data_IF_688067979953
#
_entry.id   IF_688067979953
#
_cell.length_a   1.000
_cell.length_b   1.000
_cell.length_c   1.000
_cell.angle_alpha   90.00
_cell.angle_beta   90.00
_cell.angle_gamma   90.00
#
_symmetry.space_group_name_H-M   'P 1'
#
loop_
_entity.id
_entity.type
_entity.pdbx_description
1 polymer ?
#
# COMPACT_ATOMS: atom_id res chain seq x y z
N UNK A 1 38.26 12.87 33.01
CA UNK A 1 36.61 12.79 33.31
C UNK A 1 36.27 13.26 32.10
N UNK A 2 36.16 12.11 31.50
CA UNK A 2 35.22 11.84 29.95
C UNK A 2 34.19 11.33 30.09
N UNK A 3 33.01 12.25 30.30
CA UNK A 3 31.79 11.50 29.97
C UNK A 3 31.30 10.48 28.95
N UNK A 4 31.30 9.25 29.07
CA UNK A 4 30.74 8.30 28.17
C UNK A 4 29.37 8.33 27.82
N UNK A 5 28.70 9.35 26.90
CA UNK A 5 27.33 9.30 26.58
C UNK A 5 26.72 7.48 26.23
N UNK A 6 25.99 7.90 27.24
CA UNK A 6 25.44 5.77 26.54
C UNK A 6 24.61 5.50 25.25
N UNK A 7 25.19 4.86 24.72
CA UNK A 7 24.75 4.35 23.59
C UNK A 7 23.07 3.76 23.67
N UNK A 8 22.98 3.63 24.70
CA UNK A 8 21.88 2.48 24.82
C UNK A 8 20.24 3.79 24.62
N UNK A 9 20.38 5.00 24.69
CA UNK A 9 19.63 5.56 24.17
C UNK A 9 19.04 6.07 23.18
N UNK A 10 20.31 5.63 22.20
CA UNK A 10 19.95 6.09 20.62
C UNK A 10 18.44 5.22 19.66
N UNK A 11 18.56 4.23 20.56
CA UNK A 11 17.57 3.16 20.25
C UNK A 11 16.50 3.15 20.00
N UNK A 12 15.91 4.27 21.21
CA UNK A 12 14.37 4.75 21.46
C UNK A 12 13.83 6.03 20.58
N UNK A 13 14.77 6.56 19.88
CA UNK A 13 14.81 7.41 19.08
C UNK A 13 14.75 6.98 17.55
N UNK A 14 14.60 5.72 16.95
CA UNK A 14 14.50 5.96 15.43
C UNK A 14 12.91 6.40 15.13
N UNK A 15 12.76 7.35 15.11
CA UNK A 15 11.63 7.67 14.81
C UNK A 15 11.49 7.92 12.88
N UNK A 16 11.12 7.24 12.56
CA UNK A 16 11.11 7.22 10.94
C UNK A 16 10.90 8.58 10.42
N UNK A 17 11.58 8.71 9.79
CA UNK A 17 11.94 10.58 9.43
C UNK A 17 10.72 10.10 8.04
N UNK A 18 9.87 12.08 8.31
CA UNK A 18 8.71 11.65 8.06
C UNK A 18 8.83 11.58 6.18
N UNK A 19 9.52 11.43 5.36
CA UNK A 19 9.85 10.61 4.53
C UNK A 19 9.37 9.46 4.10
N UNK A 20 9.95 8.64 4.84
CA UNK A 20 9.86 6.69 5.19
C UNK A 20 8.31 5.97 5.71
N UNK A 21 7.74 7.41 6.05
CA UNK A 21 6.35 7.20 6.07
C UNK A 21 5.65 6.28 4.96
N UNK A 22 5.70 6.68 3.52
CA UNK A 22 5.53 6.14 2.93
C UNK A 22 5.69 4.77 2.16
N UNK A 23 6.50 4.19 3.28
CA UNK A 23 6.95 2.66 3.13
C UNK A 23 6.35 1.96 4.55
N UNK A 24 5.21 0.72 3.86
CA UNK A 24 5.10 -0.05 4.78
C UNK A 24 6.25 -0.77 5.59
N UNK A 25 5.95 -0.82 7.11
CA UNK A 25 6.65 -1.33 7.95
C UNK A 25 7.07 -3.24 7.70
N UNK A 26 5.42 -3.41 7.37
CA UNK A 26 5.38 -5.41 7.41
C UNK A 26 4.65 -5.56 6.10
N UNK A 27 5.04 -6.52 5.35
CA UNK A 27 3.90 -7.46 4.31
C UNK A 27 2.92 -7.97 5.02
N UNK A 28 2.51 -7.09 5.78
CA UNK A 28 1.12 -8.37 6.97
C UNK A 28 -0.10 -8.99 6.14
N UNK A 29 0.25 -8.19 4.79
CA UNK A 29 -0.87 -9.34 3.81
C UNK A 29 0.17 -9.87 2.81
N UNK A 30 0.83 -10.52 3.01
CA UNK A 30 1.75 -11.60 2.59
C UNK A 30 1.73 -11.69 1.21
N UNK A 31 1.98 -10.11 0.61
CA UNK A 31 1.87 -9.90 -0.99
C UNK A 31 3.53 -10.47 -2.10
N UNK A 32 4.53 -10.43 -0.53
CA UNK A 32 5.82 -10.34 -1.34
C UNK A 32 6.56 -9.26 -1.47
N UNK A 33 7.83 -8.88 -1.65
CA UNK A 33 8.50 -7.66 -1.87
C UNK A 33 9.58 -8.41 -3.49
N UNK A 34 9.90 -7.12 -3.75
CA UNK A 34 10.90 -7.57 -4.75
C UNK A 34 11.24 -8.56 -5.82
N UNK A 35 11.94 -9.24 -5.72
CA UNK A 35 11.63 -10.60 -6.78
C UNK A 35 10.44 -11.58 -6.48
N UNK A 36 10.57 -11.36 -5.28
CA UNK A 36 9.09 -12.33 -4.49
C UNK A 36 7.71 -11.84 -4.91
N UNK A 37 7.46 -10.60 -5.02
CA UNK A 37 6.38 -10.18 -5.02
C UNK A 37 4.98 -10.75 -6.06
N UNK A 38 3.77 -11.00 -5.31
CA UNK A 38 3.01 -11.23 -6.57
C UNK A 38 1.98 -10.88 -6.71
N UNK A 39 1.63 -9.76 -7.74
CA UNK A 39 1.04 -9.44 -8.46
C UNK A 39 -0.55 -9.48 -8.16
N UNK A 40 -0.66 -10.77 -8.61
CA UNK A 40 -1.78 -11.69 -8.31
C UNK A 40 -2.77 -11.57 -7.25
N UNK A 41 -1.80 -11.71 -6.40
CA UNK A 41 -2.12 -11.55 -4.43
C UNK A 41 -3.03 -10.18 -4.50
N UNK A 42 -2.63 -8.94 -4.71
CA UNK A 42 -2.91 -7.67 -4.88
C UNK A 42 -4.32 -7.50 -5.36
N UNK A 43 -4.21 -8.17 -7.16
CA UNK A 43 -5.33 -7.88 -7.91
C UNK A 43 -6.88 -9.02 -7.32
N UNK A 44 -6.37 -9.94 -6.33
CA UNK A 44 -6.96 -11.04 -6.05
C UNK A 44 -7.76 -10.39 -4.31
N UNK A 45 -6.43 -10.12 -3.51
CA UNK A 45 -7.18 -9.06 -2.59
C UNK A 45 -8.19 -7.54 -2.76
N UNK A 46 -7.82 -6.90 -3.50
CA UNK A 46 -8.58 -5.70 -3.82
C UNK A 46 -9.62 -5.72 -4.82
N UNK A 47 -9.88 -7.51 -4.98
CA UNK A 47 -11.17 -7.85 -6.85
C UNK A 47 -10.78 -7.17 -7.69
N UNK A 48 -9.62 -6.55 -8.30
CA UNK A 48 -9.12 -5.96 -9.59
C UNK A 48 -9.14 -6.76 -10.18
N UNK A 49 -10.13 -6.62 -11.77
CA UNK A 49 -10.01 -7.55 -12.70
C UNK A 49 -9.29 -6.66 -13.90
N UNK A 50 -8.80 -7.45 -15.04
CA UNK A 50 -7.67 -7.56 -15.97
C UNK A 50 -8.31 -6.00 -16.25
N UNK A 51 -9.69 -5.54 -16.63
CA UNK A 51 -9.72 -4.77 -17.04
C UNK A 51 -9.53 -2.84 -15.76
N UNK A 52 -9.32 -3.29 -14.86
CA UNK A 52 -9.02 -2.32 -14.00
C UNK A 52 -7.69 -2.03 -14.01
N UNK A 53 -7.05 -3.46 -13.84
CA UNK A 53 -5.47 -3.54 -14.00
C UNK A 53 -4.99 -3.09 -15.15
N UNK A 54 -5.51 -3.17 -16.79
CA UNK A 54 -4.83 -2.71 -17.49
C UNK A 54 -5.31 -0.85 -17.73
N UNK A 55 -5.90 -0.56 -16.72
CA UNK A 55 -6.34 1.23 -17.26
C UNK A 55 -5.59 1.80 -15.70
N UNK A 56 -5.16 0.98 -14.39
CA UNK A 56 -4.42 1.59 -13.43
C UNK A 56 -3.09 1.79 -14.03
N UNK A 57 -2.25 0.43 -14.54
CA UNK A 57 -1.17 0.12 -15.46
C UNK A 57 -1.03 0.73 -17.10
N UNK A 58 -2.11 1.23 -17.39
CA UNK A 58 -1.77 1.86 -19.06
C UNK A 58 -1.21 1.20 -19.82
N UNK A 59 -1.73 -0.21 -19.73
CA UNK A 59 -1.64 -0.48 -20.83
C UNK A 59 -2.75 -1.73 -21.45
N UNK A 60 -2.73 -2.49 -22.70
CA UNK A 60 -3.96 -3.54 -23.41
C UNK A 60 -4.31 -4.27 -21.92
N UNK A 61 -5.97 -4.41 -22.28
CA UNK A 61 -6.09 -5.55 -21.51
C UNK A 61 -5.74 -6.93 -21.52
N UNK A 62 -5.24 -7.41 -23.20
CA UNK A 62 -4.39 -8.63 -23.36
C UNK A 62 -3.51 -8.78 -22.92
N UNK A 63 -2.77 -7.41 -22.58
CA UNK A 63 -1.13 -7.43 -22.09
C UNK A 63 -0.79 -7.61 -20.58
N UNK A 64 -2.11 -7.92 -20.11
CA UNK A 64 -2.09 -7.96 -18.41
C UNK A 64 -1.82 -9.56 -17.64
N UNK A 65 -0.66 -10.03 -17.34
CA UNK A 65 0.12 -11.28 -16.93
C UNK A 65 0.13 -10.90 -15.71
N UNK A 66 0.30 -11.74 -15.03
CA UNK A 66 0.31 -12.06 -13.32
C UNK A 66 2.18 -13.29 -13.58
N UNK A 67 2.72 -13.69 -14.61
CA UNK A 67 3.70 -14.25 -14.39
C UNK A 67 5.15 -13.36 -15.09
N UNK A 68 6.15 -14.49 -14.99
CA UNK A 68 7.24 -13.48 -15.29
C UNK A 68 7.37 -12.41 -16.45
N UNK A 69 6.58 -12.81 -17.55
CA UNK A 69 5.96 -12.06 -18.68
C UNK A 69 4.95 -10.60 -17.86
N UNK A 70 4.67 -10.63 -17.05
CA UNK A 70 3.93 -9.42 -16.91
C UNK A 70 4.79 -8.00 -17.16
N UNK A 71 4.05 -7.26 -17.59
CA UNK A 71 4.39 -5.91 -18.05
C UNK A 71 4.73 -5.04 -16.98
N UNK A 72 6.09 -4.61 -16.90
CA UNK A 72 6.60 -3.77 -15.85
C UNK A 72 6.10 -3.09 -14.82
N UNK A 73 5.18 -2.50 -16.23
CA UNK A 73 3.85 -1.18 -15.51
C UNK A 73 2.95 -1.79 -14.52
N UNK A 74 2.59 -3.38 -15.07
CA UNK A 74 1.52 -3.66 -14.14
C UNK A 74 2.07 -4.10 -12.87
N UNK A 75 3.15 -4.63 -12.71
CA UNK A 75 4.02 -4.99 -11.18
C UNK A 75 4.28 -3.65 -10.87
N UNK A 76 4.78 -2.99 -11.35
CA UNK A 76 4.80 -1.70 -10.47
C UNK A 76 3.72 -1.07 -9.69
N UNK A 77 2.65 -1.16 -10.51
CA UNK A 77 1.72 -0.39 -10.08
C UNK A 77 0.86 -1.31 -9.18
N UNK A 78 0.49 -2.38 -9.41
CA UNK A 78 0.11 -3.58 -7.80
C UNK A 78 1.24 -3.74 -6.93
N UNK A 79 2.91 -3.92 -7.12
CA UNK A 79 3.66 -3.54 -5.87
C UNK A 79 3.32 -1.78 -5.41
N UNK A 80 3.09 -0.66 -5.87
CA UNK A 80 2.35 0.57 -5.51
C UNK A 80 1.28 0.27 -4.59
N UNK A 81 0.22 -0.19 -4.96
CA UNK A 81 -0.98 -0.30 -4.56
C UNK A 81 -1.39 -1.54 -3.02
N UNK A 82 -0.17 -2.35 -3.46
CA UNK A 82 0.15 -3.83 -2.19
C UNK A 82 0.89 -2.72 -1.55
N UNK A 83 2.00 -2.11 -0.94
CA UNK A 83 2.41 -1.24 -0.25
C UNK A 83 1.33 -0.31 0.41
N UNK A 84 0.35 0.01 -0.25
CA UNK A 84 -0.85 1.09 0.47
C UNK A 84 -1.46 0.79 1.04
N UNK A 85 -1.96 -0.74 1.05
CA UNK A 85 -2.90 -1.60 1.28
C UNK A 85 -2.04 -2.40 2.81
N UNK A 86 -0.99 -2.56 2.55
CA UNK A 86 0.05 -2.58 3.66
C UNK A 86 0.03 -2.28 4.44
N UNK A 87 0.10 -0.32 4.70
CA UNK A 87 0.36 0.29 5.30
C UNK A 87 -1.18 0.55 5.98
N UNK A 88 -2.33 0.12 5.46
CA UNK A 88 -3.50 -0.17 6.19
C UNK A 88 -3.86 -1.22 6.99
N UNK A 89 -3.33 -2.28 6.87
CA UNK A 89 -3.21 -2.96 7.46
C UNK A 89 -2.36 -3.03 8.84
N UNK A 90 -1.37 -2.17 8.63
CA UNK A 90 -0.83 -1.80 10.03
C UNK A 90 -1.50 -1.04 10.84
N UNK A 91 -2.52 -0.36 10.12
CA UNK A 91 -3.32 0.56 11.50
C UNK A 91 -4.09 -0.53 12.13
N UNK A 92 -4.62 -1.45 11.26
CA UNK A 92 -5.94 -3.18 12.14
C UNK A 92 -4.52 -3.85 12.46
N UNK A 93 -3.47 -3.71 12.98
CA UNK A 93 -2.35 -4.55 13.48
C UNK A 93 -2.34 -5.88 12.66
N UNK A 94 -2.05 -5.97 11.45
CA UNK A 94 -1.88 -6.97 10.20
C UNK A 94 -3.61 -7.40 10.21
N UNK A 95 -4.56 -7.40 10.42
CA UNK A 95 -5.65 -7.76 10.05
C UNK A 95 -6.09 -7.73 8.58
N UNK A 96 -6.05 -8.33 7.99
CA UNK A 96 -6.15 -8.56 6.90
C UNK A 96 -7.92 -8.33 6.50
N UNK A 97 -8.80 -8.99 7.09
CA UNK A 97 -10.40 -8.88 7.22
C UNK A 97 -10.43 -7.71 7.52
N UNK A 98 -10.19 -6.92 8.21
CA UNK A 98 -10.53 -5.13 8.65
C UNK A 98 -9.78 -4.26 7.39
N UNK A 99 -8.82 -4.70 7.32
CA UNK A 99 -7.95 -4.21 5.74
C UNK A 99 -8.97 -4.47 4.94
N UNK A 100 -9.32 -5.38 4.20
CA UNK A 100 -10.16 -5.55 3.10
C UNK A 100 -11.39 -5.14 3.13
N UNK A 101 -12.09 -5.24 4.56
CA UNK A 101 -13.60 -4.01 5.02
C UNK A 101 -13.47 -2.86 4.58
N UNK A 102 -12.13 -1.93 5.11
CA UNK A 102 -12.37 -0.71 4.91
C UNK A 102 -11.67 -0.66 3.50
N UNK A 103 -11.41 -1.17 2.31
CA UNK A 103 -11.05 -1.01 1.39
C UNK A 103 -12.37 -1.12 0.70
N UNK A 104 -13.53 -1.77 0.68
CA UNK A 104 -14.82 -1.97 0.08
C UNK A 104 -15.89 -0.91 1.03
N UNK A 105 -15.80 -0.16 2.03
CA UNK A 105 -16.34 0.74 2.79
C UNK A 105 -16.22 2.04 2.60
N UNK A 106 -17.68 2.61 1.76
CA UNK A 106 -17.76 3.68 1.41
C UNK A 106 -17.27 4.56 2.36
N UNK A 107 -16.14 5.77 1.97
CA UNK A 107 -15.56 7.18 2.47
C UNK A 107 -15.93 8.08 2.74
N UNK A 108 -17.02 9.39 3.76
CA UNK A 108 -17.04 10.52 2.78
C UNK A 108 -16.26 11.46 3.05
N UNK A 109 -14.87 10.89 3.52
CA UNK A 109 -13.51 11.83 3.58
C UNK A 109 -13.30 11.79 1.88
N UNK A 110 -13.55 10.70 1.29
CA UNK A 110 -12.84 10.41 -0.44
C UNK A 110 -14.44 10.56 -1.11
N UNK A 111 -15.36 11.61 -0.55
CA UNK A 111 -16.60 11.53 -1.37
C UNK A 111 -17.70 10.87 -1.82
N UNK A 112 -17.56 9.62 -0.79
CA UNK A 112 -18.78 8.80 -0.26
C UNK A 112 -18.08 7.35 -1.60
N UNK A 113 -16.97 7.72 -1.71
CA UNK A 113 -16.58 6.90 -2.30
C UNK A 113 -15.44 5.41 -1.87
N UNK A 114 -16.19 4.63 -1.71
CA UNK A 114 -14.88 3.14 -1.58
C UNK A 114 -13.77 3.04 -1.84
N UNK A 115 -12.75 3.26 -0.85
CA UNK A 115 -11.02 3.25 -1.78
C UNK A 115 -10.75 2.23 -2.43
N UNK A 116 -11.31 1.02 -2.43
CA UNK A 116 -11.14 -0.02 -3.73
C UNK A 116 -11.57 0.30 -5.12
N UNK A 117 -13.15 1.31 -4.96
CA UNK A 117 -13.61 2.01 -6.19
C UNK A 117 -12.83 2.70 -6.73
N UNK A 118 -11.82 3.95 -5.95
CA UNK A 118 -11.26 4.79 -6.64
C UNK A 118 -9.71 3.97 -7.50
N UNK A 119 -9.03 3.11 -6.31
CA UNK A 119 -7.98 2.27 -7.55
C UNK A 119 -8.83 1.92 -8.66
N UNK A 120 -10.12 1.29 -8.51
CA UNK A 120 -10.75 0.79 -10.07
C UNK A 120 -10.91 1.88 -11.16
N UNK A 121 -11.12 3.71 -10.24
CA UNK A 121 -10.91 4.59 -11.35
C UNK A 121 -9.66 5.34 -11.85
N UNK A 122 -8.53 4.84 -11.16
CA UNK A 122 -6.98 5.27 -11.59
C UNK A 122 -6.86 6.47 -10.75
N UNK A 123 -7.81 6.51 -9.47
CA UNK A 123 -7.42 7.23 -8.76
C UNK A 123 -6.10 7.31 -7.80
N UNK A 124 -5.67 6.42 -7.39
CA UNK A 124 -4.73 5.58 -7.08
C UNK A 124 -3.77 6.45 -5.96
N UNK A 125 -3.24 7.50 -6.83
CA UNK A 125 -2.21 8.70 -6.56
C UNK A 125 -3.58 9.50 -5.18
N UNK A 126 -3.96 10.11 -5.85
CA UNK A 126 -4.91 10.29 -4.51
C UNK A 126 -5.56 9.80 -3.21
N UNK A 127 -5.59 8.23 -3.34
CA UNK A 127 -5.59 7.29 -2.35
C UNK A 127 -4.53 7.14 -1.31
N UNK A 128 -3.60 7.67 -2.12
CA UNK A 128 -2.18 6.92 -1.39
C UNK A 128 -1.87 8.11 -0.55
N UNK A 129 -1.83 9.68 -1.13
CA UNK A 129 -1.69 10.93 -0.58
C UNK A 129 -2.85 11.10 1.08
N UNK A 130 -4.50 11.03 0.39
CA UNK A 130 -5.04 10.29 1.74
C UNK A 130 -4.32 9.78 2.78
N UNK A 131 -4.09 8.30 2.39
CA UNK A 131 -3.70 8.08 3.34
C UNK A 131 -2.60 7.94 4.15
N UNK A 132 -1.02 8.75 3.33
CA UNK A 132 -0.68 9.15 4.13
C UNK A 132 -0.30 9.85 4.62
N UNK A 133 -1.27 11.21 4.39
CA UNK A 133 -1.78 12.39 5.48
C UNK A 133 -1.99 12.01 6.44
N UNK A 134 -3.31 11.16 6.19
CA UNK A 134 -4.41 10.66 7.59
C UNK A 134 -3.22 9.81 8.66
N UNK A 135 -2.30 9.02 8.39
CA UNK A 135 -0.89 8.38 9.14
C UNK A 135 0.03 9.50 9.71
N UNK A 136 -0.03 10.60 8.36
CA UNK A 136 1.26 11.36 9.58
C UNK A 136 -0.22 12.26 10.50
N UNK A 137 -1.01 12.38 10.58
CA UNK A 137 -1.97 13.30 11.46
C UNK A 137 -2.07 12.90 12.59
N UNK A 138 -2.49 11.67 12.52
CA UNK A 138 -2.84 10.32 13.92
C UNK A 138 -1.72 10.35 14.71
N UNK A 139 -0.26 10.53 14.17
CA UNK A 139 1.45 10.65 14.82
C UNK A 139 1.67 11.82 15.48
N UNK A 140 0.72 12.57 14.95
CA UNK A 140 1.23 14.09 15.69
C UNK A 140 0.18 14.53 16.84
#
# INVERSE_FOLDING_TARGET
MQYSANPALAWLAMQTAPLFRSVPLRDSLHFGKGTDFEPKKVAEFMQLDRNAVSKIASVAVASVRWDDGAPKAVRERLEEIGAVANMVADIFAGDAAKTALWFRTKNPLLGDIAPRDMIRLGRHDRLRRFIVTAIQEDQA
#
